data_IF_232704980059
#
_entry.id   IF_232704980059
#
_cell.length_a   1.000
_cell.length_b   1.000
_cell.length_c   1.000
_cell.angle_alpha   90.00
_cell.angle_beta   90.00
_cell.angle_gamma   90.00
#
_symmetry.space_group_name_H-M   'P 1'
#
loop_
_entity.id
_entity.type
_entity.pdbx_description
1 polymer ?
#
# COMPACT_ATOMS: atom_id res chain seq x y z
N UNK A 1 16.42 -24.03 9.28
CA UNK A 1 15.12 -23.38 10.11
C UNK A 1 14.59 -22.57 9.94
N UNK A 2 13.40 -22.43 9.39
CA UNK A 2 12.67 -21.34 9.28
C UNK A 2 11.79 -20.38 10.35
N UNK A 3 11.87 -19.71 10.68
CA UNK A 3 11.64 -19.09 11.90
C UNK A 3 10.35 -18.30 11.24
N UNK A 4 9.37 -19.24 12.18
CA UNK A 4 7.81 -18.73 12.21
C UNK A 4 7.54 -17.11 12.28
N UNK A 5 7.66 -16.39 11.52
CA UNK A 5 6.92 -15.29 11.75
C UNK A 5 5.65 -15.09 11.75
N UNK A 6 4.94 -14.42 13.11
CA UNK A 6 3.77 -14.51 13.44
C UNK A 6 2.78 -14.22 12.29
N UNK A 7 2.52 -14.70 11.43
CA UNK A 7 1.34 -14.24 10.48
C UNK A 7 -0.18 -14.06 11.06
N UNK A 8 -0.13 -12.92 11.19
CA UNK A 8 -1.56 -12.13 11.46
C UNK A 8 -2.81 -11.81 10.80
N UNK A 9 -3.31 -12.68 10.48
CA UNK A 9 -4.27 -12.43 9.12
C UNK A 9 -4.84 -11.20 9.56
N UNK A 10 -4.63 -10.34 8.71
CA UNK A 10 -5.31 -8.80 8.51
C UNK A 10 -6.89 -8.74 8.39
N UNK A 11 -7.39 -7.82 9.10
CA UNK A 11 -8.74 -7.59 9.39
C UNK A 11 -9.69 -7.45 7.77
N UNK A 12 -10.85 -7.31 7.45
CA UNK A 12 -11.04 -6.97 6.65
C UNK A 12 -11.08 -5.57 6.20
N UNK A 13 -11.12 -4.52 6.97
CA UNK A 13 -10.56 -3.20 7.41
C UNK A 13 -9.06 -2.86 6.53
N UNK A 14 -8.11 -3.95 6.59
CA UNK A 14 -6.66 -3.76 6.58
C UNK A 14 -6.90 -4.22 5.43
N UNK A 15 -7.56 -5.12 4.94
CA UNK A 15 -7.39 -6.56 3.82
C UNK A 15 -7.81 -5.29 2.65
N UNK A 16 -9.03 -4.55 2.81
CA UNK A 16 -9.74 -3.12 1.73
C UNK A 16 -8.42 -2.25 1.70
N UNK A 17 -7.67 -1.98 2.85
CA UNK A 17 -6.96 -0.81 2.55
C UNK A 17 -5.91 -1.02 2.05
N UNK A 18 -4.96 -2.31 1.94
CA UNK A 18 -4.12 -2.81 1.35
C UNK A 18 -4.19 -2.92 -0.20
N UNK A 19 -5.52 -3.74 -0.08
CA UNK A 19 -5.68 -4.08 -1.16
C UNK A 19 -5.95 -2.69 -2.94
N UNK A 20 -6.43 -1.09 -1.66
CA UNK A 20 -7.30 -0.22 -2.67
C UNK A 20 -5.57 0.70 -2.84
N UNK A 21 -4.86 0.48 -1.83
CA UNK A 21 -3.17 1.25 -2.09
C UNK A 21 -2.49 0.23 -3.02
N UNK A 22 -2.99 -0.82 -3.00
CA UNK A 22 -1.97 -1.49 -4.51
C UNK A 22 -2.76 -0.92 -5.81
N UNK A 23 -4.27 -1.24 -6.00
CA UNK A 23 -4.65 -0.94 -7.05
C UNK A 23 -4.45 1.04 -7.44
N UNK A 24 -4.24 1.70 -6.62
CA UNK A 24 -3.81 2.29 -6.65
C UNK A 24 -2.33 2.96 -7.67
N UNK A 25 -1.78 2.01 -6.74
CA UNK A 25 0.22 1.86 -7.49
C UNK A 25 0.19 1.20 -8.54
N UNK A 26 -0.59 0.17 -8.98
CA UNK A 26 -1.21 -0.48 -10.12
C UNK A 26 -0.95 0.24 -11.30
N UNK A 27 -2.30 1.30 -10.85
CA UNK A 27 -3.08 2.14 -11.68
C UNK A 27 -4.55 1.61 -12.39
N UNK A 28 -5.19 0.56 -11.49
CA UNK A 28 -6.18 -0.26 -11.96
C UNK A 28 -7.14 0.38 -11.54
N UNK A 29 -8.64 0.02 -11.91
CA UNK A 29 -9.96 0.91 -11.77
C UNK A 29 -10.04 0.53 -10.18
N UNK A 30 -10.54 1.57 -9.46
CA UNK A 30 -11.20 1.16 -7.88
C UNK A 30 -12.05 2.27 -7.47
N UNK A 31 -13.21 1.33 -6.85
CA UNK A 31 -14.30 2.24 -6.82
C UNK A 31 -14.33 3.87 -5.95
N UNK A 32 -14.87 4.16 -5.90
CA UNK A 32 -14.41 5.68 -5.71
C UNK A 32 -14.56 5.86 -4.45
N UNK A 33 -15.72 4.95 -3.53
CA UNK A 33 -16.07 4.49 -1.62
C UNK A 33 -14.32 4.80 -1.66
N UNK A 34 -14.05 3.42 -2.19
CA UNK A 34 -12.35 3.07 -1.37
C UNK A 34 -11.38 3.82 -2.01
N UNK A 35 -11.60 4.92 -2.64
CA UNK A 35 -10.10 5.87 -2.60
C UNK A 35 -10.62 6.99 -1.78
N UNK A 36 -11.71 7.55 -2.25
CA UNK A 36 -12.18 8.73 -0.71
C UNK A 36 -11.88 8.01 0.57
N UNK A 37 -12.01 6.83 0.74
CA UNK A 37 -11.24 6.34 2.28
C UNK A 37 -10.26 6.62 2.66
N UNK A 38 -9.20 6.05 1.35
CA UNK A 38 -7.90 6.36 1.55
C UNK A 38 -7.31 7.26 1.66
N UNK A 39 -7.33 8.20 0.57
CA UNK A 39 -7.69 10.11 0.45
C UNK A 39 -8.38 10.53 1.91
N UNK A 40 -8.76 10.39 2.88
CA UNK A 40 -9.34 11.00 4.33
C UNK A 40 -8.06 10.73 4.87
N UNK A 41 -7.47 9.59 5.02
CA UNK A 41 -6.62 9.20 5.52
C UNK A 41 -5.13 9.61 5.00
N UNK A 42 -5.23 10.56 4.28
CA UNK A 42 -3.93 10.94 3.64
C UNK A 42 -3.06 9.80 2.75
N UNK A 43 -3.35 8.76 2.44
CA UNK A 43 -2.57 7.25 1.83
C UNK A 43 -2.49 7.70 0.80
N UNK A 44 -3.33 8.40 -0.21
CA UNK A 44 -3.57 8.61 -1.58
C UNK A 44 -3.90 10.37 -1.52
N UNK A 45 -2.84 11.05 -2.55
CA UNK A 45 -3.39 12.30 -3.01
C UNK A 45 -3.92 12.48 -4.55
N UNK A 46 -4.01 13.17 -4.90
CA UNK A 46 -4.46 13.14 -6.71
C UNK A 46 -3.19 14.26 -6.82
N UNK A 47 -2.31 13.93 -8.15
CA UNK A 47 -1.37 14.51 -8.54
C UNK A 47 -1.65 14.20 -10.09
N UNK A 48 -1.88 15.45 -11.02
CA UNK A 48 -2.00 15.21 -12.37
C UNK A 48 -2.68 14.70 -12.65
N UNK A 49 -4.06 14.35 -11.84
CA UNK A 49 -5.27 14.15 -12.48
C UNK A 49 -5.34 12.53 -11.58
N UNK A 50 -4.27 12.17 -11.54
CA UNK A 50 -4.31 10.88 -10.73
C UNK A 50 -4.23 10.72 -9.68
N UNK A 51 -4.90 9.51 -9.23
CA UNK A 51 -4.72 8.87 -7.70
C UNK A 51 -2.94 8.21 -7.27
N UNK A 52 -2.20 9.05 -6.63
CA UNK A 52 -0.95 8.48 -6.42
C UNK A 52 -0.58 8.15 -4.55
N UNK A 53 0.15 7.19 -4.42
CA UNK A 53 0.19 6.85 -3.00
C UNK A 53 1.28 8.15 -2.17
N UNK A 54 1.00 8.25 -0.99
CA UNK A 54 1.41 9.55 -0.48
C UNK A 54 2.79 8.15 0.09
N UNK A 55 3.76 9.23 0.90
CA UNK A 55 5.02 8.28 1.46
C UNK A 55 4.33 7.77 3.10
N UNK A 56 3.09 8.25 3.78
CA UNK A 56 2.02 7.77 4.49
C UNK A 56 1.78 6.66 4.19
N UNK A 57 1.11 6.72 2.88
CA UNK A 57 0.19 5.45 2.40
C UNK A 57 1.44 4.38 1.94
N UNK A 58 2.66 4.67 1.49
CA UNK A 58 3.60 3.55 1.43
C UNK A 58 3.96 2.92 3.06
N UNK A 59 4.03 3.53 3.95
CA UNK A 59 4.83 2.76 5.21
C UNK A 59 3.44 2.10 5.52
N UNK A 60 1.95 2.68 5.59
CA UNK A 60 0.65 1.89 5.84
C UNK A 60 0.63 0.75 4.89
N UNK A 61 1.28 0.79 3.52
CA UNK A 61 1.00 -0.51 2.67
C UNK A 61 2.16 -1.51 3.07
N UNK A 62 3.27 -1.36 3.86
CA UNK A 62 4.72 -2.23 3.99
C UNK A 62 4.30 -2.44 5.35
N UNK A 63 3.93 -2.03 6.35
CA UNK A 63 3.05 -2.07 7.97
C UNK A 63 1.96 -3.50 7.33
N UNK A 64 1.26 -3.17 6.12
CA UNK A 64 -0.05 -4.38 5.85
C UNK A 64 1.02 -5.44 5.75
N UNK A 65 1.82 -5.13 4.56
CA UNK A 65 2.28 -6.35 3.95
C UNK A 65 2.80 -7.09 5.16
N UNK A 66 3.74 -6.25 5.40
CA UNK A 66 4.71 -7.45 7.08
C UNK A 66 3.57 -7.89 7.48
N UNK A 67 2.77 -7.14 8.07
CA UNK A 67 1.61 -8.55 8.99
C UNK A 67 0.62 -9.37 8.20
N UNK A 68 0.48 -9.20 6.69
CA UNK A 68 0.25 -10.22 6.02
C UNK A 68 0.98 -11.02 5.63
N UNK A 69 2.80 -11.17 5.93
CA UNK A 69 3.58 -11.75 5.72
C UNK A 69 4.16 -12.05 3.84
N UNK A 70 3.03 -10.52 3.31
CA UNK A 70 3.73 -10.87 2.12
C UNK A 70 4.96 -9.71 2.03
N UNK A 71 5.62 -9.95 0.62
CA UNK A 71 6.62 -9.33 0.66
C UNK A 71 6.51 -8.67 -0.85
N UNK A 72 5.82 -7.90 -1.31
CA UNK A 72 5.07 -7.16 -2.07
C UNK A 72 6.24 -5.57 -2.85
N UNK A 73 7.64 -5.77 -3.29
CA UNK A 73 8.32 -4.25 -3.40
C UNK A 73 8.26 -3.47 -4.84
N UNK A 74 7.71 -2.35 -4.83
CA UNK A 74 7.12 -1.83 -5.71
C UNK A 74 8.76 -1.21 -6.55
N UNK A 75 8.49 -0.75 -8.06
CA UNK A 75 9.58 -0.53 -8.85
C UNK A 75 9.70 0.93 -8.25
N UNK A 76 9.43 1.41 -7.84
CA UNK A 76 9.14 3.00 -7.63
C UNK A 76 9.87 3.30 -5.94
N UNK A 77 10.02 2.23 -5.44
CA UNK A 77 10.98 1.91 -4.12
C UNK A 77 12.43 1.88 -3.96
N UNK A 78 12.90 1.10 -5.24
CA UNK A 78 13.94 0.53 -5.73
C UNK A 78 15.05 2.13 -6.25
N UNK A 79 14.55 2.79 -6.54
CA UNK A 79 15.17 4.38 -6.64
C UNK A 79 16.25 5.07 -5.38
N UNK A 80 15.34 4.78 -4.18
CA UNK A 80 15.65 5.26 -3.13
C UNK A 80 16.77 4.65 -2.83
N UNK A 81 16.96 2.52 -2.62
CA UNK A 81 18.48 1.80 -2.42
C UNK A 81 19.44 2.15 -3.44
N UNK A 82 19.80 3.03 -4.28
CA UNK A 82 21.11 3.00 -4.66
C UNK A 82 21.50 5.11 -4.64
N UNK A 83 21.92 4.98 -3.58
CA UNK A 83 22.80 6.37 -3.73
C UNK A 83 23.88 5.98 -4.75
N UNK A 84 23.70 7.06 -5.94
CA UNK A 84 25.03 7.22 -7.45
C UNK A 84 26.32 7.82 -6.22
#
# INVERSE_FOLDING_TARGET
MFESSVFMSLSKKQNKRLGTLLSVMFQEELPEEALMEVKAMEFVEISDGKPRVTEKGLDEKNRLCTLAGLNIKYASELKKANPS
#
